data_IF_890135620687
#
_entry.id   IF_890135620687
#
_cell.length_a   1.000
_cell.length_b   1.000
_cell.length_c   1.000
_cell.angle_alpha   90.00
_cell.angle_beta   90.00
_cell.angle_gamma   90.00
#
_symmetry.space_group_name_H-M   'P 1'
#
loop_
_entity.id
_entity.type
_entity.pdbx_description
1 polymer ?
#
# COMPACT_ATOMS: atom_id res chain seq x y z
N UNK A 1 31.05 -22.08 -8.81
CA UNK A 1 30.54 -20.88 -8.33
C UNK A 1 30.61 -20.78 -7.50
N UNK A 2 31.18 -20.21 -6.23
CA UNK A 2 31.18 -20.00 -4.92
C UNK A 2 29.74 -18.88 -4.65
N UNK A 3 28.79 -19.59 -3.67
CA UNK A 3 27.84 -18.97 -3.67
C UNK A 3 28.06 -18.04 -2.63
N UNK A 4 28.48 -16.48 -2.94
CA UNK A 4 29.06 -15.27 -1.41
C UNK A 4 27.80 -14.64 -1.37
N UNK A 5 26.20 -15.39 -0.69
CA UNK A 5 25.62 -14.63 -0.34
C UNK A 5 25.65 -14.07 0.52
N UNK A 6 25.37 -12.40 -0.53
CA UNK A 6 25.18 -10.81 0.05
C UNK A 6 24.33 -11.73 2.13
N UNK A 7 25.46 -10.77 3.02
CA UNK A 7 25.08 -11.22 4.19
C UNK A 7 23.83 -9.99 4.57
N UNK A 8 23.11 -10.17 5.29
CA UNK A 8 22.05 -10.17 5.90
C UNK A 8 21.85 -8.55 6.07
N UNK A 9 22.89 -8.02 6.65
CA UNK A 9 23.35 -6.90 7.42
C UNK A 9 24.00 -5.53 6.26
N UNK A 10 24.15 -6.18 5.08
CA UNK A 10 24.25 -5.30 3.50
C UNK A 10 22.80 -5.33 3.12
N UNK A 11 22.08 -6.21 2.83
CA UNK A 11 20.98 -6.17 2.57
C UNK A 11 19.73 -5.40 3.42
N UNK A 12 20.32 -5.44 5.13
CA UNK A 12 19.48 -4.38 5.38
C UNK A 12 19.88 -2.81 4.92
N UNK A 13 21.02 -2.55 5.09
CA UNK A 13 21.87 -0.89 4.25
C UNK A 13 21.23 -0.93 3.36
N UNK A 14 21.29 -1.52 1.98
CA UNK A 14 20.60 -1.68 1.13
C UNK A 14 19.17 -1.10 0.98
N UNK A 15 18.51 -2.09 1.88
CA UNK A 15 16.71 -1.67 1.83
C UNK A 15 16.40 -0.57 2.47
N UNK A 16 17.27 0.27 3.30
CA UNK A 16 17.71 1.40 4.10
C UNK A 16 17.73 2.70 3.14
N UNK A 17 18.23 1.72 2.40
CA UNK A 17 18.70 3.30 1.44
C UNK A 17 17.76 3.36 0.84
N UNK A 18 17.05 2.63 0.22
CA UNK A 18 16.16 2.08 -0.86
C UNK A 18 14.72 3.00 -0.14
N UNK A 19 14.35 2.68 0.95
CA UNK A 19 13.38 3.57 2.17
C UNK A 19 13.67 5.18 1.84
N UNK A 20 15.00 5.27 2.22
CA UNK A 20 14.98 6.78 2.26
C UNK A 20 15.23 7.47 0.88
N UNK A 21 16.03 7.00 -0.07
CA UNK A 21 15.35 7.05 -1.42
C UNK A 21 14.25 7.70 -2.05
N UNK A 22 13.29 7.09 -1.77
CA UNK A 22 11.59 6.98 -1.56
C UNK A 22 11.38 8.22 -1.25
N UNK A 23 11.81 8.92 0.19
CA UNK A 23 11.02 9.87 0.76
C UNK A 23 11.71 11.23 0.14
N UNK A 24 12.83 10.94 -0.82
CA UNK A 24 13.71 12.05 -1.38
C UNK A 24 13.27 12.17 -2.96
N UNK A 25 12.81 11.27 -3.20
CA UNK A 25 12.06 11.07 -5.34
C UNK A 25 13.70 10.67 -6.01
N UNK A 26 14.21 10.01 -5.52
CA UNK A 26 15.64 9.86 -6.09
C UNK A 26 14.92 8.47 -7.09
N UNK A 27 14.24 8.67 -8.27
CA UNK A 27 13.58 7.46 -8.96
C UNK A 27 14.48 6.55 -9.60
N UNK A 28 15.47 6.89 -10.38
CA UNK A 28 16.27 6.47 -11.15
C UNK A 28 17.29 5.50 -10.44
N UNK A 29 18.31 6.00 -9.47
CA UNK A 29 18.50 5.25 -8.61
C UNK A 29 18.37 4.32 -8.07
N UNK A 30 16.95 4.40 -7.75
CA UNK A 30 15.82 3.34 -6.96
C UNK A 30 15.95 2.00 -8.04
N UNK A 31 15.71 2.42 -9.11
CA UNK A 31 15.36 1.12 -10.52
C UNK A 31 16.64 0.52 -10.51
N UNK A 32 17.53 1.33 -10.64
CA UNK A 32 18.98 0.40 -10.53
C UNK A 32 19.68 -0.16 -9.18
N UNK A 33 18.79 0.24 -8.00
CA UNK A 33 19.34 0.01 -6.81
C UNK A 33 18.23 -1.55 -6.76
N UNK A 34 16.76 -1.70 -7.37
CA UNK A 34 16.17 -3.13 -7.61
C UNK A 34 16.91 -3.58 -8.30
N UNK A 35 17.33 -3.54 -9.59
CA UNK A 35 18.14 -4.75 -10.17
C UNK A 35 18.91 -5.52 -9.42
N UNK A 36 19.97 -4.44 -8.53
CA UNK A 36 21.23 -5.13 -7.54
C UNK A 36 20.08 -5.61 -6.64
N UNK A 37 19.36 -5.47 -6.03
CA UNK A 37 18.40 -6.34 -5.37
C UNK A 37 17.74 -7.53 -5.49
N UNK A 38 17.57 -8.01 -7.15
CA UNK A 38 16.74 -8.76 -7.67
C UNK A 38 18.08 -9.99 -7.62
N UNK A 39 19.16 -9.25 -7.25
CA UNK A 39 20.40 -10.23 -7.98
C UNK A 39 20.99 -10.99 -6.47
N UNK A 40 20.69 -9.98 -5.30
CA UNK A 40 21.54 -10.52 -4.13
C UNK A 40 20.37 -10.64 -3.39
N UNK A 41 19.26 -10.38 -2.92
CA UNK A 41 18.35 -10.71 -2.06
C UNK A 41 17.91 -12.25 -2.32
N UNK A 42 17.85 -12.90 -1.30
CA UNK A 42 17.74 -14.36 -1.04
C UNK A 42 15.60 -14.78 -1.22
N UNK A 43 15.16 -13.33 -0.76
CA UNK A 43 13.52 -13.62 -0.72
C UNK A 43 13.05 -12.47 -1.69
N UNK A 44 12.40 -13.07 -2.89
CA UNK A 44 11.81 -12.06 -4.01
C UNK A 44 10.90 -11.31 -3.60
N UNK A 45 9.90 -11.66 -3.02
CA UNK A 45 8.71 -10.98 -2.39
C UNK A 45 9.07 -9.72 -1.99
N UNK A 46 10.07 -9.48 -1.14
CA UNK A 46 10.42 -8.71 -0.40
C UNK A 46 11.15 -7.16 -1.63
N UNK A 47 11.37 -7.72 -2.70
CA UNK A 47 12.09 -6.89 -3.91
C UNK A 47 11.00 -6.66 -4.27
N UNK A 48 9.97 -7.06 -4.61
CA UNK A 48 8.79 -6.80 -5.23
C UNK A 48 7.32 -6.22 -4.46
N UNK A 49 7.98 -6.00 -3.09
CA UNK A 49 7.50 -4.90 -2.00
C UNK A 49 8.16 -3.69 -2.22
N UNK A 50 9.73 -3.67 -2.88
CA UNK A 50 10.06 -2.73 -3.03
C UNK A 50 9.66 -1.72 -4.24
N UNK A 51 9.62 -2.63 -5.17
CA UNK A 51 9.01 -2.55 -6.54
C UNK A 51 7.81 -1.62 -6.51
N UNK A 52 7.02 -2.13 -6.01
CA UNK A 52 5.66 -1.66 -5.33
C UNK A 52 5.51 -0.50 -4.89
N UNK A 53 6.28 -0.21 -3.50
CA UNK A 53 6.53 1.40 -3.29
C UNK A 53 6.82 2.03 -4.09
N UNK A 54 7.92 1.59 -5.17
CA UNK A 54 8.58 2.73 -6.21
C UNK A 54 7.04 3.11 -7.07
N UNK A 55 7.00 2.59 -7.47
CA UNK A 55 5.42 2.38 -8.31
C UNK A 55 4.03 3.36 -7.72
N UNK A 56 4.15 3.41 -6.71
CA UNK A 56 3.17 3.82 -6.19
C UNK A 56 3.58 5.45 -5.54
N UNK A 57 4.97 5.58 -5.79
CA UNK A 57 5.39 6.71 -5.19
C UNK A 57 5.75 7.56 -6.49
N UNK A 58 5.81 6.82 -7.56
CA UNK A 58 5.48 7.70 -8.99
C UNK A 58 3.84 7.64 -9.35
N UNK A 59 3.30 7.27 -8.72
CA UNK A 59 1.78 7.73 -9.46
C UNK A 59 1.50 6.65 -10.09
N UNK A 60 1.89 5.20 -10.35
CA UNK A 60 1.82 4.32 -11.32
C UNK A 60 0.64 3.15 -10.59
N UNK A 61 -0.54 3.78 -10.33
CA UNK A 61 -1.37 2.57 -9.53
C UNK A 61 -1.63 1.50 -10.01
N UNK A 62 -1.80 1.49 -11.61
CA UNK A 62 -2.71 0.30 -12.31
C UNK A 62 -1.34 -0.99 -11.70
N UNK A 63 -0.09 -0.66 -12.24
CA UNK A 63 1.28 -1.34 -12.49
C UNK A 63 1.40 -2.02 -10.91
N UNK A 64 1.22 -0.81 -10.14
CA UNK A 64 1.39 -1.58 -8.62
C UNK A 64 1.06 -2.38 -7.96
N UNK A 65 -1.08 -1.87 -8.52
CA UNK A 65 -1.96 -3.41 -7.99
C UNK A 65 -1.83 -4.33 -8.42
N UNK A 66 -1.55 -4.34 -10.44
CA UNK A 66 -1.29 -5.76 -10.99
C UNK A 66 -0.35 -6.87 -10.03
N UNK A 67 1.23 -5.68 -9.63
CA UNK A 67 2.07 -6.48 -9.15
C UNK A 67 1.59 -7.17 -7.87
N UNK A 68 0.59 -6.41 -7.08
CA UNK A 68 0.51 -6.68 -5.61
C UNK A 68 -0.69 -7.69 -5.98
N UNK A 69 -1.24 -8.04 -6.64
CA UNK A 69 -1.95 -9.41 -7.03
C UNK A 69 -0.97 -9.92 -7.68
N UNK A 70 -0.21 -10.42 -8.32
CA UNK A 70 0.64 -11.16 -8.25
C UNK A 70 1.38 -11.81 -7.34
N UNK A 71 2.15 -11.14 -6.17
CA UNK A 71 2.57 -11.23 -4.86
C UNK A 71 1.63 -12.00 -3.67
N UNK A 72 0.00 -11.41 -4.20
CA UNK A 72 -0.65 -12.24 -3.14
C UNK A 72 -0.88 -13.94 -3.58
N UNK A 73 -1.14 -14.05 -5.04
CA UNK A 73 -1.76 -14.72 -5.98
C UNK A 73 0.09 -16.08 -6.12
N UNK A 74 1.23 -15.55 -5.65
CA UNK A 74 2.22 -16.48 -5.28
C UNK A 74 2.37 -16.93 -3.70
N UNK A 75 1.36 -16.31 -2.87
CA UNK A 75 1.13 -16.80 -1.47
C UNK A 75 2.19 -15.77 -0.47
N UNK A 76 2.58 -14.36 -0.64
CA UNK A 76 3.33 -13.74 -0.46
C UNK A 76 2.62 -12.77 -0.16
N UNK A 77 1.30 -13.34 0.35
CA UNK A 77 0.44 -12.15 0.98
C UNK A 77 0.28 -11.79 2.49
N UNK A 78 -0.13 -10.82 2.34
CA UNK A 78 0.41 -10.17 4.01
C UNK A 78 0.03 -8.92 4.58
N UNK A 79 -0.21 -7.88 5.62
CA UNK A 79 -1.29 -6.98 5.96
C UNK A 79 -0.67 -5.40 4.60
N UNK A 80 0.67 -5.55 5.11
CA UNK A 80 1.14 -4.95 4.41
C UNK A 80 0.80 -4.95 2.98
N UNK A 81 1.02 -6.16 2.45
CA UNK A 81 0.49 -5.98 0.76
C UNK A 81 -1.26 -5.43 0.92
N UNK A 82 -2.05 -6.01 1.43
CA UNK A 82 -3.50 -5.79 1.84
C UNK A 82 -3.41 -4.14 1.50
N UNK A 83 -2.64 -3.73 2.54
CA UNK A 83 -3.05 -2.33 2.64
C UNK A 83 -2.55 -1.34 1.28
N UNK A 84 -1.76 -1.56 0.71
CA UNK A 84 -0.69 -1.03 -0.74
C UNK A 84 -1.70 -1.26 -1.65
N UNK A 85 -2.73 -3.08 -1.73
CA UNK A 85 -3.39 -2.65 -2.77
C UNK A 85 -4.80 -1.67 -2.18
N UNK A 86 -5.39 -1.64 -0.65
CA UNK A 86 -6.18 -0.71 -0.36
C UNK A 86 -5.90 0.82 -1.04
N UNK A 87 -4.63 1.02 -1.00
CA UNK A 87 -4.10 2.54 -1.61
C UNK A 87 -4.29 2.42 -2.54
N UNK A 88 -3.76 1.88 -3.43
CA UNK A 88 -3.60 1.90 -4.68
C UNK A 88 -5.27 2.03 -5.33
N UNK A 89 -6.19 0.94 -4.71
CA UNK A 89 -7.74 1.10 -4.66
C UNK A 89 -7.96 2.26 -4.81
N UNK A 90 -7.77 3.20 -3.70
CA UNK A 90 -8.50 4.03 -3.35
C UNK A 90 -7.83 5.53 -4.45
N UNK A 91 -6.87 5.30 -4.70
CA UNK A 91 -6.26 6.13 -5.79
C UNK A 91 -6.87 6.28 -6.98
N UNK A 92 -7.17 5.08 -7.65
CA UNK A 92 -8.38 4.67 -8.97
C UNK A 92 -9.86 4.81 -8.13
N UNK A 93 -10.32 5.08 -7.92
CA UNK A 93 -11.64 5.73 -6.67
C UNK A 93 -12.52 4.35 -6.84
N UNK A 94 -11.72 2.73 -6.74
CA UNK A 94 -12.20 1.91 -6.92
C UNK A 94 -12.96 1.55 -5.48
N UNK A 95 -14.30 1.15 -5.14
CA UNK A 95 -14.98 0.74 -3.89
C UNK A 95 -14.36 -0.63 -2.97
N UNK A 96 -14.09 -1.18 -3.74
CA UNK A 96 -13.29 -2.28 -3.39
C UNK A 96 -12.24 -2.10 -2.20
N UNK A 97 -11.42 -1.01 -2.23
CA UNK A 97 -10.55 -0.42 -1.50
C UNK A 97 -11.04 -0.39 0.50
N UNK A 98 -12.46 -0.09 0.45
CA UNK A 98 -13.08 -0.56 1.68
C UNK A 98 -12.64 -1.92 2.03
N UNK A 99 -12.53 -2.89 1.52
CA UNK A 99 -12.91 -4.03 1.96
C UNK A 99 -11.25 -4.53 2.11
N UNK A 100 -10.25 -3.90 1.52
CA UNK A 100 -9.16 -4.14 2.20
C UNK A 100 -8.68 -3.29 3.21
N UNK A 101 -8.85 -2.22 3.79
CA UNK A 101 -8.88 -1.00 4.57
C UNK A 101 -9.49 -2.11 5.93
N UNK A 102 -10.87 -2.59 5.62
CA UNK A 102 -11.51 -3.36 6.96
C UNK A 102 -10.77 -4.63 7.10
N UNK A 103 -9.89 -5.53 6.47
CA UNK A 103 -9.27 -6.23 6.69
C UNK A 103 -7.53 -5.74 7.27
N UNK A 104 -7.31 -4.93 6.75
CA UNK A 104 -6.10 -4.54 7.32
C UNK A 104 -6.27 -3.70 9.44
N UNK A 105 -7.61 -3.52 9.31
CA UNK A 105 -8.11 -3.16 10.80
C UNK A 105 -8.14 -4.78 11.51
N UNK A 106 -8.81 -5.44 11.00
CA UNK A 106 -8.58 -6.73 11.66
C UNK A 106 -7.57 -7.67 12.22
N UNK A 107 -6.28 -7.46 11.11
CA UNK A 107 -5.22 -7.62 11.32
C UNK A 107 -4.23 -7.00 12.57
N UNK A 108 -4.42 -5.72 13.00
CA UNK A 108 -3.85 -5.06 13.94
C UNK A 108 -2.79 -4.94 13.39
N UNK A 109 -1.72 -4.69 12.17
CA UNK A 109 -0.43 -4.92 11.59
C UNK A 109 -0.28 -3.48 12.08
N UNK A 110 0.65 -2.88 12.67
CA UNK A 110 1.03 -1.54 12.71
C UNK A 110 1.91 -0.96 11.75
N UNK A 111 2.52 -1.40 10.53
CA UNK A 111 2.85 -0.78 9.41
C UNK A 111 1.79 -0.86 8.39
N UNK A 112 0.75 -2.13 8.07
CA UNK A 112 -0.11 -2.02 7.37
C UNK A 112 -1.44 -0.63 8.06
N UNK A 113 -1.59 -0.73 8.91
CA UNK A 113 -2.20 0.33 9.86
C UNK A 113 -1.85 2.02 9.39
N UNK A 114 -0.43 2.21 9.98
CA UNK A 114 0.26 3.28 8.80
C UNK A 114 0.32 3.60 7.98
N UNK A 115 0.30 2.42 7.26
CA UNK A 115 -0.49 3.08 5.38
C UNK A 115 -1.94 3.20 5.40
N UNK A 116 -2.59 2.56 6.12
CA UNK A 116 -3.90 3.22 5.60
C UNK A 116 -4.25 4.49 6.18
N UNK A 117 -4.01 4.80 7.53
CA UNK A 117 -3.60 6.45 8.06
C UNK A 117 -3.03 6.97 6.97
N UNK A 118 -2.48 6.62 6.44
CA UNK A 118 -1.26 7.80 5.56
C UNK A 118 -2.20 8.26 4.02
N UNK A 119 -3.20 7.43 3.63
CA UNK A 119 -3.54 8.01 2.96
C UNK A 119 -5.18 8.80 2.43
N UNK A 120 -5.62 7.96 3.98
CA UNK A 120 -6.72 8.40 4.65
C UNK A 120 -6.38 9.89 5.11
N UNK A 121 -4.95 10.70 5.42
CA UNK A 121 -4.98 11.59 6.09
C UNK A 121 -5.23 12.02 7.26
N UNK A 122 -5.00 10.67 8.40
CA UNK A 122 -5.32 10.39 9.14
C UNK A 122 -3.51 10.64 9.76
N UNK A 123 -3.95 12.00 10.35
CA UNK A 123 -2.59 12.51 11.55
C UNK A 123 -2.17 12.21 12.67
N UNK A 124 -1.27 11.84 13.02
CA UNK A 124 -0.39 11.16 14.50
C UNK A 124 -0.48 9.90 14.60
N UNK A 125 -0.47 8.77 15.57
CA UNK A 125 -0.74 7.52 16.08
C UNK A 125 -1.74 7.06 15.29
N UNK A 126 -1.20 5.89 14.42
CA UNK A 126 -2.30 5.06 13.46
C UNK A 126 -2.98 4.47 14.22
N UNK A 127 -4.05 4.15 14.94
CA UNK A 127 -4.62 3.34 15.86
C UNK A 127 -6.45 2.91 15.39
N UNK A 128 -6.43 1.88 14.87
CA UNK A 128 -7.49 0.91 14.51
C UNK A 128 -8.67 1.67 15.02
N UNK A 129 -9.05 2.24 16.34
CA UNK A 129 -10.32 2.89 16.37
C UNK A 129 -10.21 4.44 15.37
N UNK A 130 -9.29 5.16 15.54
CA UNK A 130 -9.07 6.35 14.68
C UNK A 130 -9.67 5.64 13.20
N UNK A 131 -8.92 5.19 12.06
CA UNK A 131 -8.93 4.32 11.12
C UNK A 131 -10.65 3.67 10.93
N UNK A 132 -11.01 3.42 11.92
CA UNK A 132 -12.43 2.56 11.65
C UNK A 132 -13.19 3.91 11.70
N UNK A 133 -13.01 5.20 12.50
CA UNK A 133 -14.15 5.92 12.55
C UNK A 133 -13.93 7.05 11.44
N UNK A 134 -13.13 6.92 10.37
CA UNK A 134 -13.21 7.57 9.67
C UNK A 134 -13.63 6.52 7.92
N UNK A 135 -13.55 5.50 8.00
CA UNK A 135 -14.10 3.81 7.48
C UNK A 135 -15.65 4.42 7.31
N UNK A 136 -16.25 4.64 8.73
CA UNK A 136 -17.83 4.64 8.71
C UNK A 136 -17.97 5.89 8.61
N UNK A 137 -17.11 7.44 8.73
CA UNK A 137 -17.96 8.18 8.25
C UNK A 137 -18.55 8.59 6.83
N UNK A 138 -16.99 8.07 6.24
CA UNK A 138 -17.49 8.03 4.42
C UNK A 138 -18.43 6.87 4.08
N UNK A 139 -18.87 6.12 4.81
CA UNK A 139 -19.59 5.33 4.57
C UNK A 139 -21.27 5.71 4.44
N UNK A 140 -21.35 6.84 5.76
CA UNK A 140 -22.45 7.58 5.81
C UNK A 140 -22.89 8.47 4.70
N UNK A 141 -21.83 8.81 4.01
CA UNK A 141 -21.95 10.10 2.93
C UNK A 141 -22.53 9.53 1.46
N UNK A 142 -21.72 8.29 1.27
CA UNK A 142 -23.05 7.58 -0.11
C UNK A 142 -24.46 7.59 0.48
N UNK A 143 -24.66 7.66 1.63
CA UNK A 143 -26.31 7.03 2.06
C UNK A 143 -26.69 8.55 1.93
N UNK A 144 -26.01 9.26 2.33
CA UNK A 144 -26.98 10.51 2.79
C UNK A 144 -26.52 11.23 1.15
N UNK A 145 -25.96 11.18 0.31
CA UNK A 145 -26.30 11.83 -0.86
C UNK A 145 -27.25 10.95 -1.89
N UNK A 146 -26.97 9.34 -1.40
CA UNK A 146 -28.50 8.72 -2.33
C UNK A 146 -29.62 9.40 -1.77
N UNK A 147 -30.20 9.43 -0.66
CA UNK A 147 -31.72 9.89 0.10
C UNK A 147 -31.87 11.33 -0.14
N UNK A 148 -30.47 12.03 -0.67
CA UNK A 148 -30.79 13.19 -0.98
C UNK A 148 -31.08 13.78 -2.56
N UNK A 149 -31.04 12.66 -3.55
CA UNK A 149 -31.19 12.21 -4.75
C UNK A 149 -32.34 11.75 -5.05
N UNK A 150 -33.36 11.22 -3.42
CA UNK A 150 -34.36 10.51 -3.85
C UNK A 150 -35.64 11.97 -3.54
N UNK A 151 -35.63 12.47 -2.20
CA UNK A 151 -36.46 13.77 -2.11
C UNK A 151 -36.34 15.18 -2.94
N UNK A 152 -35.32 15.12 -4.28
CA UNK A 152 -35.16 15.85 -4.83
C UNK A 152 -36.17 15.95 -6.42
N UNK A 153 -36.37 14.88 -6.41
CA UNK A 153 -37.40 13.92 -7.60
C UNK A 153 -38.96 14.10 -8.01
N UNK A 154 -39.57 14.38 -6.24
CA UNK A 154 -40.79 14.72 -5.87
C UNK A 154 -41.10 16.36 -5.51
N UNK A 155 -40.17 17.01 -6.34
CA UNK A 155 -41.07 18.24 -6.63
C UNK A 155 -40.38 19.18 -7.58
N UNK A 156 -40.58 18.17 -8.64
CA UNK A 156 -40.71 19.01 -9.88
C UNK A 156 -41.54 18.88 -10.79
#
# INVERSE_FOLDING_TARGET
MKNDQCSFAVLGVLLTIFSVGLRIGAHADLEELLLVLRQLHPNPAVVDICEVRLLVNSRRWIDALRLLRQIDEQGYGSPVVTALQSWCLYMLADRDWRRCAAAVLHSGDPTALAIVAKFLGIGGEPSAARIATVLASESGNLLGNTLGNELGSEYR
#
